data_IF_858070159026
#
_entry.id   IF_858070159026
#
_cell.length_a   1.000
_cell.length_b   1.000
_cell.length_c   1.000
_cell.angle_alpha   90.00
_cell.angle_beta   90.00
_cell.angle_gamma   90.00
#
_symmetry.space_group_name_H-M   'P 1'
#
loop_
_entity.id
_entity.type
_entity.pdbx_description
1 polymer ?
#
# COMPACT_ATOMS: atom_id res chain seq x y z
N UNK A 1 -55.06 -0.11 -75.77
CA UNK A 1 -54.11 0.87 -75.20
C UNK A 1 -53.83 0.30 -73.77
N UNK A 2 -54.60 0.58 -73.13
CA UNK A 2 -54.85 0.77 -71.62
C UNK A 2 -53.74 -0.56 -70.99
N UNK A 3 -54.60 -1.43 -71.37
CA UNK A 3 -53.81 -2.49 -70.82
C UNK A 3 -52.59 -3.06 -70.71
N UNK A 4 -52.29 -2.33 -72.20
CA UNK A 4 -50.07 -2.48 -72.51
C UNK A 4 -49.57 -1.39 -71.16
N UNK A 5 -50.32 -0.03 -70.85
CA UNK A 5 -49.60 0.86 -70.42
C UNK A 5 -49.71 0.34 -68.74
N UNK A 6 -50.93 -0.16 -68.06
CA UNK A 6 -50.88 -0.71 -66.82
C UNK A 6 -49.89 -1.73 -66.52
N UNK A 7 -49.99 -2.74 -67.52
CA UNK A 7 -48.19 -3.64 -67.86
C UNK A 7 -47.07 -3.39 -67.43
N UNK A 8 -46.57 -2.17 -68.19
CA UNK A 8 -45.48 -1.55 -68.00
C UNK A 8 -45.41 -0.79 -67.42
N UNK A 9 -46.55 -0.02 -65.88
CA UNK A 9 -45.99 0.74 -65.35
C UNK A 9 -46.30 -0.01 -63.96
N UNK A 10 -46.87 -1.38 -63.51
CA UNK A 10 -46.67 -2.45 -63.17
C UNK A 10 -45.47 -3.13 -62.97
N UNK A 11 -44.54 -3.19 -64.09
CA UNK A 11 -43.52 -3.66 -64.15
C UNK A 11 -42.46 -2.67 -63.90
N UNK A 12 -42.69 -1.35 -64.29
CA UNK A 12 -41.80 -0.66 -63.42
C UNK A 12 -41.42 -0.15 -62.53
N UNK A 13 -43.08 -0.52 -61.87
CA UNK A 13 -42.95 0.06 -59.71
C UNK A 13 -42.23 -1.18 -59.35
N UNK A 14 -42.47 -2.40 -60.07
CA UNK A 14 -41.66 -3.53 -59.82
C UNK A 14 -40.33 -3.66 -59.69
N UNK A 15 -39.33 -2.94 -60.68
CA UNK A 15 -38.35 -3.33 -61.19
C UNK A 15 -37.63 -2.00 -60.21
N UNK A 16 -38.73 -1.28 -59.81
CA UNK A 16 -37.64 0.20 -58.84
C UNK A 16 -38.15 -0.45 -57.31
N UNK A 17 -38.85 -1.01 -57.18
CA UNK A 17 -39.30 -1.60 -55.42
C UNK A 17 -37.76 -2.31 -55.88
N UNK A 18 -37.42 -3.54 -56.37
CA UNK A 18 -36.64 -4.53 -56.49
C UNK A 18 -35.18 -4.04 -56.54
N UNK A 19 -34.80 -2.64 -57.17
CA UNK A 19 -33.90 -1.89 -57.41
C UNK A 19 -33.68 -1.24 -56.16
N UNK A 20 -34.64 -0.61 -55.69
CA UNK A 20 -34.45 -0.05 -53.67
C UNK A 20 -33.75 -1.13 -53.16
N UNK A 21 -34.87 -2.45 -52.82
CA UNK A 21 -34.38 -3.16 -52.06
C UNK A 21 -32.90 -3.82 -51.83
N UNK A 22 -32.58 -3.64 -52.86
CA UNK A 22 -31.35 -4.38 -53.44
C UNK A 22 -30.50 -2.86 -52.76
N UNK A 23 -30.53 -1.54 -52.98
CA UNK A 23 -29.64 -0.87 -52.74
C UNK A 23 -29.65 -0.75 -51.16
N UNK A 24 -31.14 -0.18 -50.58
CA UNK A 24 -31.04 -0.78 -48.99
C UNK A 24 -30.00 -1.27 -48.35
N UNK A 25 -29.97 -2.64 -48.89
CA UNK A 25 -29.66 -4.49 -48.52
C UNK A 25 -28.39 -3.78 -48.25
N UNK A 26 -27.72 -3.26 -49.91
CA UNK A 26 -25.93 -3.22 -49.46
C UNK A 26 -25.41 -1.73 -48.78
N UNK A 27 -26.23 -0.65 -48.54
CA UNK A 27 -25.89 -0.10 -47.26
C UNK A 27 -26.12 -0.27 -46.48
N UNK A 28 -26.90 -1.62 -46.00
CA UNK A 28 -27.13 -1.83 -44.25
C UNK A 28 -25.79 -3.04 -44.13
N UNK A 29 -25.32 -3.52 -45.27
CA UNK A 29 -24.18 -4.51 -44.89
C UNK A 29 -22.86 -3.60 -45.29
N UNK A 30 -22.69 -2.94 -45.67
CA UNK A 30 -21.83 -1.17 -45.37
C UNK A 30 -21.37 -0.68 -44.03
N UNK A 31 -22.54 -0.85 -43.17
CA UNK A 31 -22.83 -0.13 -41.85
C UNK A 31 -22.48 -1.87 -40.47
N UNK A 32 -23.24 -2.71 -41.38
CA UNK A 32 -22.39 -3.54 -40.35
C UNK A 32 -20.90 -3.81 -40.52
N UNK A 33 -20.21 -3.36 -39.54
CA UNK A 33 -18.98 -2.65 -39.45
C UNK A 33 -19.03 -4.37 -38.32
N UNK A 34 -18.14 -5.37 -39.49
CA UNK A 34 -17.19 -6.80 -38.65
C UNK A 34 -15.87 -6.23 -37.32
N UNK A 35 -16.57 -5.92 -36.51
CA UNK A 35 -15.84 -5.53 -35.27
C UNK A 35 -15.73 -7.05 -34.89
N UNK A 36 -15.65 -8.26 -35.40
CA UNK A 36 -15.10 -9.36 -35.04
C UNK A 36 -14.24 -9.85 -34.95
N UNK A 37 -13.77 -9.86 -33.67
CA UNK A 37 -12.81 -10.50 -33.01
C UNK A 37 -12.62 -11.85 -33.02
N UNK A 38 -11.70 -12.44 -34.16
CA UNK A 38 -12.47 -13.75 -34.52
C UNK A 38 -11.80 -15.00 -33.06
N UNK A 39 -10.79 -14.34 -32.36
CA UNK A 39 -10.14 -15.31 -30.97
C UNK A 39 -10.00 -14.59 -29.66
N UNK A 40 -10.57 -15.06 -28.77
CA UNK A 40 -10.26 -14.67 -27.65
C UNK A 40 -8.84 -14.57 -27.04
N UNK A 41 -7.94 -15.14 -27.88
CA UNK A 41 -6.43 -15.23 -27.34
C UNK A 41 -5.56 -14.73 -28.12
N UNK A 42 -6.05 -13.72 -29.18
CA UNK A 42 -4.68 -12.77 -30.01
C UNK A 42 -5.59 -11.69 -29.00
N UNK A 43 -3.98 -11.09 -28.40
CA UNK A 43 -3.38 -10.15 -27.45
C UNK A 43 -3.56 -8.56 -28.27
N UNK A 44 -4.83 -8.55 -29.73
CA UNK A 44 -4.21 -7.55 -30.79
C UNK A 44 -5.63 -7.40 -30.74
N UNK A 45 -6.95 -7.78 -30.50
CA UNK A 45 -7.97 -6.98 -30.24
C UNK A 45 -7.84 -5.88 -29.36
N UNK A 46 -8.57 -4.74 -29.54
CA UNK A 46 -8.13 -3.73 -28.52
C UNK A 46 -9.44 -3.81 -27.29
N UNK A 47 -9.41 -4.86 -26.62
CA UNK A 47 -10.17 -4.87 -25.24
C UNK A 47 -9.71 -4.11 -24.17
N UNK A 48 -10.59 -3.03 -23.64
CA UNK A 48 -10.26 -2.07 -22.47
C UNK A 48 -8.70 -1.24 -22.79
N UNK A 49 -8.61 -0.16 -23.78
CA UNK A 49 -7.73 0.53 -24.00
C UNK A 49 -8.28 1.43 -25.43
N UNK A 50 -9.57 1.98 -25.23
CA UNK A 50 -10.23 2.69 -26.18
C UNK A 50 -8.64 4.02 -25.96
N UNK A 51 -7.94 4.29 -26.82
CA UNK A 51 -7.20 5.45 -27.03
C UNK A 51 -8.03 6.04 -27.89
N UNK A 52 -9.23 6.97 -27.25
CA UNK A 52 -10.27 7.54 -27.40
C UNK A 52 -9.07 9.26 -27.43
N UNK A 53 -8.99 9.51 -28.68
CA UNK A 53 -8.26 10.88 -28.80
C UNK A 53 -8.67 11.96 -28.83
N UNK A 54 -10.09 11.83 -28.30
CA UNK A 54 -11.25 12.79 -27.34
C UNK A 54 -11.37 13.07 -26.06
N UNK A 55 -10.78 12.10 -25.51
CA UNK A 55 -11.18 12.23 -23.81
C UNK A 55 -10.34 13.49 -23.07
N UNK A 56 -11.18 14.07 -23.35
CA UNK A 56 -10.54 15.59 -22.47
C UNK A 56 -10.06 15.18 -20.90
N UNK A 57 -10.81 13.94 -20.46
CA UNK A 57 -9.93 13.76 -18.69
C UNK A 57 -8.98 12.52 -18.75
N UNK A 58 -8.28 12.53 -20.33
CA UNK A 58 -6.93 11.84 -20.31
C UNK A 58 -5.95 12.07 -19.03
N UNK A 59 -6.15 13.72 -19.76
CA UNK A 59 -4.55 14.13 -18.92
C UNK A 59 -4.69 14.22 -17.26
N UNK A 60 -5.78 14.54 -17.41
CA UNK A 60 -6.85 14.41 -15.49
C UNK A 60 -6.59 13.58 -15.03
N UNK A 61 -6.70 12.05 -15.40
CA UNK A 61 -6.34 10.47 -14.73
C UNK A 61 -5.56 10.82 -14.79
N UNK A 62 -4.14 10.52 -16.05
CA UNK A 62 -2.95 10.17 -15.95
C UNK A 62 -2.39 11.10 -14.43
N UNK A 63 -2.55 12.03 -14.46
CA UNK A 63 -2.18 13.25 -13.35
C UNK A 63 -2.53 12.79 -11.91
N UNK A 64 -3.90 12.22 -11.90
CA UNK A 64 -4.67 11.47 -10.82
C UNK A 64 -4.02 10.04 -10.31
N UNK A 65 -3.52 8.92 -11.16
CA UNK A 65 -2.61 7.92 -11.25
C UNK A 65 -1.08 8.30 -10.82
N UNK A 66 -1.03 9.42 -11.15
CA UNK A 66 0.57 9.99 -10.49
C UNK A 66 0.71 10.39 -9.29
N UNK A 67 -0.32 10.84 -9.08
CA UNK A 67 -0.55 11.25 -7.88
C UNK A 67 -1.08 10.42 -6.58
N UNK A 68 -1.59 9.27 -6.59
CA UNK A 68 -1.89 8.10 -5.82
C UNK A 68 -0.75 7.25 -5.72
N UNK A 69 0.03 7.48 -6.74
CA UNK A 69 1.31 6.41 -6.42
C UNK A 69 2.43 7.24 -6.09
N UNK A 70 2.12 8.15 -5.57
CA UNK A 70 3.19 9.20 -4.32
C UNK A 70 3.47 8.41 -3.50
N UNK A 71 4.67 8.18 -2.82
CA UNK A 71 5.00 7.64 -1.55
C UNK A 71 5.30 8.90 -1.07
N UNK A 72 5.40 8.75 0.83
CA UNK A 72 5.95 9.23 1.17
C UNK A 72 7.63 9.84 1.59
N UNK A 73 8.09 8.95 0.69
CA UNK A 73 9.55 9.48 0.52
C UNK A 73 9.65 10.31 -0.74
N UNK A 74 8.77 10.36 -1.44
CA UNK A 74 8.87 11.30 -2.99
C UNK A 74 8.21 13.06 -2.43
N UNK A 75 7.75 13.16 -1.34
CA UNK A 75 8.01 14.46 -0.57
C UNK A 75 8.75 15.21 0.17
N UNK A 76 9.45 16.18 -0.56
CA UNK A 76 10.29 16.83 0.04
C UNK A 76 9.43 17.86 1.05
N UNK A 77 10.01 17.85 2.36
CA UNK A 77 9.27 18.30 3.20
C UNK A 77 10.30 19.36 3.39
N UNK A 78 10.39 20.46 2.87
CA UNK A 78 10.97 21.52 3.36
C UNK A 78 10.23 22.74 4.97
N UNK A 79 10.87 22.28 5.88
CA UNK A 79 10.88 22.92 6.83
C UNK A 79 11.68 24.28 7.05
N UNK A 80 11.11 25.41 6.55
CA UNK A 80 11.18 26.50 6.81
C UNK A 80 11.41 26.91 8.57
N UNK A 81 12.53 27.14 9.09
CA UNK A 81 12.82 28.06 10.28
C UNK A 81 12.99 29.29 10.02
N UNK A 82 11.57 29.68 9.74
CA UNK A 82 12.01 31.54 10.24
C UNK A 82 12.22 31.71 11.51
N UNK A 83 13.19 32.45 12.15
CA UNK A 83 13.40 33.10 12.57
C UNK A 83 12.56 34.44 13.02
N UNK A 84 11.37 34.26 14.18
CA UNK A 84 10.58 35.32 14.09
C UNK A 84 11.45 36.12 15.15
N UNK A 85 12.05 37.15 14.78
CA UNK A 85 12.88 38.43 15.08
C UNK A 85 11.32 39.46 15.59
N UNK A 86 11.52 39.66 16.97
CA UNK A 86 9.76 40.28 17.25
C UNK A 86 10.01 42.38 17.35
N UNK A 87 11.47 42.11 17.07
CA UNK A 87 12.31 44.05 17.35
C UNK A 87 11.90 44.80 18.59
N UNK A 88 11.25 43.84 19.39
CA UNK A 88 11.04 44.30 20.85
C UNK A 88 11.03 43.77 21.52
N UNK A 89 11.16 44.44 23.09
CA UNK A 89 11.65 43.61 24.15
C UNK A 89 10.12 42.89 24.82
N UNK A 90 9.51 41.77 24.72
CA UNK A 90 7.95 41.82 24.88
C UNK A 90 8.34 41.48 26.88
N UNK A 91 9.23 41.44 27.68
CA UNK A 91 9.37 41.61 28.98
C UNK A 91 8.25 42.30 29.59
N UNK A 92 8.26 43.29 29.16
CA UNK A 92 7.16 45.05 29.73
C UNK A 92 5.61 44.39 29.80
N UNK A 93 5.29 43.87 28.88
CA UNK A 93 4.31 43.05 28.52
C UNK A 93 3.81 41.69 28.91
N UNK A 94 4.68 41.19 29.76
CA UNK A 94 4.00 39.78 30.47
C UNK A 94 3.57 40.06 31.59
N UNK A 95 2.89 39.06 32.13
CA UNK A 95 2.28 39.44 33.63
C UNK A 95 3.20 39.26 34.27
N UNK A 96 2.99 39.99 35.65
CA UNK A 96 4.12 39.60 37.30
C UNK A 96 4.09 37.65 37.27
N UNK A 97 5.45 37.19 36.55
CA UNK A 97 5.46 36.04 37.42
C UNK A 97 4.92 35.11 35.57
N UNK A 98 4.61 35.92 34.94
CA UNK A 98 4.77 34.77 33.66
C UNK A 98 5.48 33.80 33.52
N UNK A 99 5.64 32.59 32.83
CA UNK A 99 6.37 31.27 32.65
C UNK A 99 5.90 30.59 31.63
N UNK A 100 6.29 31.13 30.29
CA UNK A 100 5.89 30.01 29.24
C UNK A 100 6.01 28.43 29.11
N UNK A 101 6.67 27.76 30.41
CA UNK A 101 6.43 26.42 30.66
C UNK A 101 5.94 26.10 31.82
N UNK A 102 4.98 26.71 32.56
CA UNK A 102 4.59 26.30 33.35
C UNK A 102 2.92 25.25 32.61
N UNK A 103 2.79 24.61 33.76
CA UNK A 103 2.06 23.20 33.54
C UNK A 103 2.62 22.40 32.51
N UNK A 104 3.83 22.68 31.32
CA UNK A 104 4.37 21.56 30.63
C UNK A 104 5.14 20.75 30.85
N UNK A 105 4.94 20.23 32.30
CA UNK A 105 5.46 18.92 33.06
C UNK A 105 5.32 18.14 32.09
N UNK A 106 5.54 16.76 31.49
CA UNK A 106 4.85 15.33 31.73
C UNK A 106 5.04 15.23 32.54
N UNK A 107 3.50 14.95 33.50
CA UNK A 107 3.76 14.17 34.55
C UNK A 107 3.33 12.70 34.07
N UNK A 108 4.74 11.58 34.53
CA UNK A 108 4.53 10.24 34.22
C UNK A 108 3.59 9.79 35.24
N UNK A 109 3.20 10.39 36.12
CA UNK A 109 1.77 9.38 37.28
C UNK A 109 0.12 9.87 36.66
N UNK A 110 0.16 10.96 35.49
CA UNK A 110 -0.76 10.79 35.19
C UNK A 110 -0.94 10.30 33.66
N UNK A 111 0.37 9.75 33.28
CA UNK A 111 -0.09 8.64 31.91
C UNK A 111 -0.76 6.90 32.00
N UNK A 112 -2.05 6.84 32.02
CA UNK A 112 -2.20 5.73 31.73
C UNK A 112 -1.75 4.72 30.38
N UNK A 113 -1.57 4.17 30.65
CA UNK A 113 -0.70 3.31 29.64
C UNK A 113 -1.84 2.02 29.67
N UNK A 114 -2.52 2.14 28.55
CA UNK A 114 -3.72 1.55 27.97
C UNK A 114 -3.08 0.07 27.28
N UNK A 115 -2.51 -1.75 27.86
CA UNK A 115 -2.42 -2.54 26.60
C UNK A 115 -3.46 -2.87 26.42
N UNK A 116 -4.01 -2.12 24.70
CA UNK A 116 -5.08 -2.74 24.07
C UNK A 116 -4.37 -4.11 23.70
N UNK A 117 -4.86 -5.68 23.99
CA UNK A 117 -4.85 -6.61 23.77
C UNK A 117 -5.65 -6.52 22.56
N UNK A 118 -5.65 -6.23 21.16
CA UNK A 118 -5.77 -6.10 20.05
C UNK A 118 -5.71 -7.70 19.89
N UNK A 119 -7.10 -8.76 19.64
CA UNK A 119 -7.06 -9.74 18.93
C UNK A 119 -7.45 -9.60 17.33
N UNK A 120 -6.01 -10.05 16.68
CA UNK A 120 -5.97 -10.16 15.10
C UNK A 120 -6.72 -11.12 14.31
N UNK A 121 -7.56 -10.62 14.39
CA UNK A 121 -8.59 -11.46 13.70
C UNK A 121 -8.41 -11.53 12.00
N UNK A 122 -7.18 -12.37 11.88
CA UNK A 122 -7.18 -12.61 10.31
C UNK A 122 -8.43 -12.43 9.19
N UNK A 123 -9.65 -12.71 9.27
CA UNK A 123 -10.39 -12.70 8.50
C UNK A 123 -10.44 -13.73 7.90
N UNK A 124 -9.50 -15.01 7.88
CA UNK A 124 -9.27 -16.35 7.07
C UNK A 124 -9.18 -17.57 7.63
N UNK A 125 -8.86 -18.58 7.62
CA UNK A 125 -8.52 -19.91 8.35
C UNK A 125 -6.89 -19.78 7.90
N UNK A 126 -5.98 -19.39 8.50
CA UNK A 126 -4.90 -19.51 8.22
C UNK A 126 -3.76 -21.26 7.58
N UNK A 127 -4.92 -22.49 8.24
CA UNK A 127 -4.47 -23.75 8.32
C UNK A 127 -4.92 -24.37 6.65
N UNK A 128 -5.97 -23.62 5.99
CA UNK A 128 -6.02 -23.55 4.43
C UNK A 128 -4.85 -23.19 3.74
N UNK A 129 -4.14 -22.45 4.06
CA UNK A 129 -3.00 -21.93 3.51
C UNK A 129 -1.49 -22.55 3.19
N UNK A 130 -1.49 -23.60 4.29
CA UNK A 130 -0.22 -24.24 4.95
C UNK A 130 -0.21 -25.51 3.71
N UNK A 131 0.76 -25.91 3.71
CA UNK A 131 1.21 -26.80 3.39
C UNK A 131 0.96 -28.46 3.67
N UNK A 132 0.10 -29.36 2.65
CA UNK A 132 -0.41 -30.42 3.60
C UNK A 132 0.95 -31.23 4.50
N UNK A 133 0.38 -31.13 5.59
CA UNK A 133 1.54 -32.14 6.78
C UNK A 133 2.84 -30.94 7.16
N UNK A 134 2.35 -29.75 6.93
CA UNK A 134 3.40 -28.30 7.75
C UNK A 134 2.98 -28.65 9.13
N UNK A 135 4.70 -28.55 9.59
CA UNK A 135 4.47 -28.44 11.34
C UNK A 135 5.48 -27.83 11.68
N UNK A 136 5.47 -26.96 11.93
CA UNK A 136 6.60 -25.30 12.20
C UNK A 136 7.57 -25.73 13.11
N UNK A 137 7.54 -26.63 13.38
CA UNK A 137 8.93 -27.56 14.42
C UNK A 137 9.45 -28.66 13.52
N UNK A 138 9.54 -28.92 12.54
CA UNK A 138 9.82 -29.94 11.66
C UNK A 138 11.24 -29.24 11.64
N UNK A 139 12.54 -29.85 12.09
CA UNK A 139 13.70 -29.62 11.86
C UNK A 139 14.37 -28.29 12.98
N UNK A 140 13.31 -28.37 13.95
CA UNK A 140 13.92 -27.56 15.64
C UNK A 140 14.26 -28.90 16.24
N UNK A 141 14.84 -28.96 16.09
CA UNK A 141 15.73 -30.11 17.23
C UNK A 141 16.69 -29.55 18.19
N UNK A 142 16.31 -29.35 19.51
CA UNK A 142 17.02 -28.38 20.48
C UNK A 142 17.93 -29.63 20.66
N UNK A 143 19.21 -29.93 20.08
CA UNK A 143 20.58 -30.75 20.58
C UNK A 143 21.41 -30.39 21.70
N UNK A 144 20.66 -30.46 23.30
CA UNK A 144 21.79 -30.22 24.50
C UNK A 144 23.33 -29.70 24.09
N UNK A 145 23.83 -31.32 23.28
CA UNK A 145 25.38 -30.95 23.21
C UNK A 145 25.56 -29.94 22.06
N UNK A 146 24.81 -29.29 21.18
CA UNK A 146 25.29 -27.69 20.18
C UNK A 146 25.10 -26.66 21.07
N UNK A 147 24.76 -26.85 22.41
CA UNK A 147 25.09 -25.71 23.48
C UNK A 147 26.56 -25.63 24.22
N UNK A 148 27.00 -24.46 23.61
CA UNK A 148 28.37 -24.36 24.47
C UNK A 148 28.12 -23.48 25.22
N UNK A 149 28.07 -23.91 27.12
CA UNK A 149 28.15 -23.30 28.07
C UNK A 149 29.60 -22.57 28.17
N UNK A 150 30.11 -21.36 27.69
CA UNK A 150 31.49 -20.40 28.18
C UNK A 150 31.11 -20.01 29.46
N UNK A 151 31.54 -20.40 30.85
CA UNK A 151 31.65 -20.14 31.74
C UNK A 151 32.60 -19.39 31.88
N UNK A 152 32.55 -17.86 32.32
CA UNK A 152 33.18 -16.85 32.08
C UNK A 152 33.46 -16.50 33.73
N UNK A 153 35.22 -17.08 33.81
CA UNK A 153 35.73 -16.63 35.04
C UNK A 153 36.02 -15.41 34.88
N UNK A 154 35.36 -14.21 35.56
CA UNK A 154 35.98 -13.02 35.74
C UNK A 154 37.18 -12.93 36.77
N UNK A 155 37.91 -12.63 36.71
CA UNK A 155 39.04 -12.04 37.89
C UNK A 155 38.54 -11.01 38.71
N UNK A 156 37.76 -11.29 39.77
CA UNK A 156 37.24 -10.02 40.27
C UNK A 156 38.35 -9.29 41.27
N UNK A 157 38.51 -8.55 40.71
CA UNK A 157 39.90 -7.49 41.52
C UNK A 157 38.71 -6.75 42.45
N UNK A 158 38.97 -7.41 43.84
CA UNK A 158 38.33 -6.16 45.24
C UNK A 158 38.87 -4.98 45.51
N UNK A 159 40.19 -4.42 45.11
CA UNK A 159 40.55 -2.95 45.38
C UNK A 159 41.95 -3.33 46.65
N UNK A 160 41.32 -4.31 47.59
CA UNK A 160 42.17 -4.57 48.40
C UNK A 160 42.58 -6.22 48.99
N UNK A 161 43.74 -6.13 49.60
CA UNK A 161 44.11 -7.05 50.05
C UNK A 161 43.18 -7.42 50.75
N UNK A 162 42.80 -9.19 50.59
CA UNK A 162 41.84 -9.81 51.25
C UNK A 162 42.33 -10.03 52.29
N UNK A 163 43.57 -10.52 52.37
CA UNK A 163 44.76 -10.85 53.47
C UNK A 163 44.66 -9.79 55.16
N UNK A 164 43.81 -8.62 54.77
CA UNK A 164 43.99 -7.68 56.03
C UNK A 164 42.62 -7.68 56.82
N UNK A 165 41.75 -8.47 56.04
CA UNK A 165 40.56 -8.85 56.66
C UNK A 165 40.43 -9.99 57.35
N UNK A 166 41.33 -10.95 56.91
CA UNK A 166 40.85 -12.69 57.71
C UNK A 166 41.81 -12.21 58.85
N UNK A 167 40.96 -13.35 59.78
CA UNK A 167 41.35 -13.21 61.50
C UNK A 167 43.02 -13.69 61.32
N UNK A 168 43.89 -13.27 62.27
CA UNK A 168 45.02 -14.32 62.55
C UNK A 168 44.76 -15.88 62.42
N UNK A 169 45.86 -16.14 61.32
CA UNK A 169 45.95 -17.40 61.45
C UNK A 169 44.95 -18.42 60.47
N UNK A 170 43.86 -17.43 59.49
CA UNK A 170 43.02 -18.22 59.01
C UNK A 170 43.78 -18.94 57.76
N UNK A 171 42.83 -20.01 57.69
CA UNK A 171 43.33 -20.84 56.53
C UNK A 171 42.05 -21.14 55.59
N UNK A 172 41.98 -21.06 54.29
CA UNK A 172 40.86 -21.63 54.12
C UNK A 172 40.83 -23.00 53.57
N UNK A 173 41.58 -23.86 53.86
CA UNK A 173 41.75 -24.94 53.31
C UNK A 173 42.21 -26.20 54.49
N UNK A 174 41.96 -25.63 55.76
CA UNK A 174 41.70 -25.76 56.97
C UNK A 174 40.01 -26.59 57.10
N UNK A 175 40.15 -27.91 57.25
CA UNK A 175 39.28 -28.80 57.62
C UNK A 175 38.41 -28.77 59.00
#
# INVERSE_FOLDING_TARGET
MQIKIIQKLNIMRNSVLLLGTVLTSFFLLSFSGTGGCPNILDSDCPTTNSYDPRNPFKEGLLMDEEVRNLSLEDIDLIEIEEEIVLNFDPAPYLPLHFNAYAGMGLDLDEIVIEELEEEIVLGFDPAQYLPLGFNAYTGMELDLNDIVVEELEEEVHLGFDVMNYLPKGFDAYAK
#
